data_IF_893435008683
#
_entry.id   IF_893435008683
#
_cell.length_a   1.000
_cell.length_b   1.000
_cell.length_c   1.000
_cell.angle_alpha   90.00
_cell.angle_beta   90.00
_cell.angle_gamma   90.00
#
_symmetry.space_group_name_H-M   'P 1'
#
loop_
_entity.id
_entity.type
_entity.pdbx_description
1 polymer ?
#
# COMPACT_ATOMS: atom_id res chain seq x y z
N UNK A 1 -4.56 -7.60 10.03
CA UNK A 1 -5.48 -6.84 9.65
C UNK A 1 -6.36 -8.39 9.03
N UNK A 2 -7.21 -7.89 8.23
CA UNK A 2 -7.60 -8.75 6.90
C UNK A 2 -6.61 -9.07 6.01
N UNK A 3 -7.04 -9.54 5.14
CA UNK A 3 -5.68 -9.77 3.58
C UNK A 3 -6.67 -8.44 2.60
N UNK A 4 -6.27 -7.46 2.27
CA UNK A 4 -6.68 -6.67 1.78
C UNK A 4 -5.85 -6.43 -0.08
N UNK A 5 -6.38 -6.98 -0.75
CA UNK A 5 -6.14 -6.88 -2.56
C UNK A 5 -5.31 -5.10 -2.49
N UNK A 6 -4.35 -5.67 -3.05
CA UNK A 6 -3.47 -4.52 -3.31
C UNK A 6 -4.14 -3.14 -4.29
N UNK A 7 -4.47 -3.05 -5.04
CA UNK A 7 -5.33 -2.37 -6.06
C UNK A 7 -5.95 -1.41 -5.02
N UNK A 8 -6.91 -2.40 -4.29
CA UNK A 8 -7.96 -1.73 -3.35
C UNK A 8 -7.53 -0.59 -2.34
N UNK A 9 -6.56 -1.13 -2.27
CA UNK A 9 -5.53 0.12 -0.62
C UNK A 9 -4.69 1.16 -1.64
N UNK A 10 -4.48 0.96 -2.91
CA UNK A 10 -3.58 1.36 -3.65
C UNK A 10 -4.99 2.85 -4.05
N UNK A 11 -6.40 2.48 -4.25
CA UNK A 11 -7.15 3.33 -4.86
C UNK A 11 -7.52 4.40 -3.25
N UNK A 12 -7.68 3.68 -2.03
CA UNK A 12 -8.11 4.34 -1.06
C UNK A 12 -6.91 5.26 -0.42
N UNK A 13 -5.63 4.88 -1.26
CA UNK A 13 -4.18 5.94 -1.31
C UNK A 13 -4.35 7.07 -2.07
N UNK A 14 -4.43 6.78 -3.12
CA UNK A 14 -4.95 7.73 -4.17
C UNK A 14 -6.37 8.61 -3.90
N UNK A 15 -7.09 8.02 -3.29
CA UNK A 15 -8.25 8.92 -2.81
C UNK A 15 -7.89 9.90 -1.91
N UNK A 16 -7.07 9.41 -0.68
CA UNK A 16 -6.76 10.62 0.23
C UNK A 16 -5.87 11.46 -0.37
N UNK A 17 -4.95 11.10 -1.21
CA UNK A 17 -3.98 12.49 -1.64
C UNK A 17 -4.99 13.09 -2.24
N UNK A 18 -5.80 12.59 -2.95
CA UNK A 18 -6.54 13.69 -3.98
C UNK A 18 -7.54 14.80 -2.26
N UNK A 19 -8.13 13.98 -1.60
CA UNK A 19 -8.39 15.15 -0.37
C UNK A 19 -7.35 15.57 -0.39
N UNK A 20 -6.62 14.96 0.19
CA UNK A 20 -5.32 16.06 1.29
C UNK A 20 -4.33 16.46 0.26
N UNK A 21 -4.26 17.43 -0.27
CA UNK A 21 -3.50 17.68 -1.47
C UNK A 21 -1.88 18.15 -0.77
N UNK A 22 -1.99 18.60 0.06
CA UNK A 22 -0.44 18.99 0.78
C UNK A 22 0.03 17.77 1.59
N UNK A 23 -0.59 16.53 1.28
CA UNK A 23 0.00 15.53 2.11
C UNK A 23 -0.04 14.28 1.12
N UNK A 24 -0.16 15.26 -0.12
CA UNK A 24 0.21 13.92 -1.44
C UNK A 24 1.41 13.50 -2.01
N UNK A 25 2.18 14.36 -1.95
CA UNK A 25 3.57 14.25 -2.24
C UNK A 25 4.15 13.31 -1.41
N UNK A 26 4.21 13.22 -0.24
CA UNK A 26 4.55 12.38 1.02
C UNK A 26 3.88 11.25 0.62
N UNK A 27 2.82 11.35 0.51
CA UNK A 27 1.91 9.89 0.71
C UNK A 27 2.35 8.77 -0.80
N UNK A 28 2.69 10.07 -1.98
CA UNK A 28 2.79 9.01 -3.14
C UNK A 28 4.92 9.03 -3.07
N UNK A 29 5.29 9.25 -2.09
CA UNK A 29 6.51 8.90 -2.32
C UNK A 29 6.88 7.73 -0.96
N UNK A 30 5.93 7.50 -0.53
CA UNK A 30 6.13 6.62 0.66
C UNK A 30 5.91 5.05 -0.19
N UNK A 31 4.66 5.06 -1.11
CA UNK A 31 4.29 3.87 -1.89
C UNK A 31 4.64 4.03 -3.01
N UNK A 32 5.57 5.01 -3.60
CA UNK A 32 6.36 4.42 -5.12
C UNK A 32 7.62 4.82 -4.57
N UNK A 33 8.51 4.23 -5.77
CA UNK A 33 9.71 4.41 -5.70
C UNK A 33 10.55 5.32 -6.57
N UNK A 34 11.46 5.93 -6.97
CA UNK A 34 11.58 6.58 -7.92
C UNK A 34 11.35 6.19 -9.91
N UNK A 35 11.04 5.02 -9.88
CA UNK A 35 10.54 4.51 -11.01
C UNK A 35 8.98 4.23 -11.22
N UNK A 36 8.40 4.85 -10.43
CA UNK A 36 6.98 4.86 -10.12
C UNK A 36 6.04 3.49 -9.70
N UNK A 37 6.92 2.44 -9.59
CA UNK A 37 6.30 1.47 -9.03
C UNK A 37 6.57 0.96 -7.29
N UNK A 38 5.17 0.20 -7.42
CA UNK A 38 4.68 0.23 -5.85
C UNK A 38 6.05 -0.41 -5.18
N UNK A 39 6.47 0.33 -4.24
CA UNK A 39 7.84 -0.78 -3.70
C UNK A 39 7.20 -1.76 -2.86
N UNK A 40 8.35 -3.03 -3.30
CA UNK A 40 8.31 -4.35 -2.78
C UNK A 40 8.15 -5.25 -1.98
N UNK A 41 8.57 -4.12 -0.90
CA UNK A 41 8.13 -4.81 1.06
C UNK A 41 6.34 -3.56 1.21
N UNK A 42 5.92 -3.65 0.14
CA UNK A 42 4.29 -2.82 0.61
C UNK A 42 3.46 -4.13 0.07
N UNK A 43 3.53 -4.81 -0.64
CA UNK A 43 2.63 -6.10 -0.88
C UNK A 43 3.44 -7.80 -1.16
N UNK A 44 2.68 -8.41 -0.97
CA UNK A 44 3.19 -10.05 -1.73
C UNK A 44 2.04 -10.58 -2.10
N UNK A 45 2.82 -11.90 -2.38
CA UNK A 45 1.81 -12.23 -3.76
C UNK A 45 1.41 -13.43 -3.21
N UNK A 46 0.23 -14.18 -3.20
CA UNK A 46 -0.64 -15.50 -2.46
C UNK A 46 -0.65 -16.21 -3.83
N UNK A 47 -0.01 -17.46 -4.17
CA UNK A 47 -0.82 -18.61 -5.23
C UNK A 47 -1.54 -19.45 -4.44
N UNK A 48 -3.28 -19.66 -4.38
CA UNK A 48 -3.55 -20.46 -4.29
C UNK A 48 -4.47 -21.10 -5.55
N UNK A 49 -4.64 -22.64 -5.65
CA UNK A 49 -5.15 -23.59 -6.23
C UNK A 49 -6.40 -23.73 -6.05
N UNK A 50 -7.36 -23.63 -7.24
CA UNK A 50 -8.55 -24.22 -7.15
C UNK A 50 -9.16 -25.11 -7.39
N UNK A 51 -9.67 -25.82 -7.06
CA UNK A 51 -10.14 -27.45 -7.53
C UNK A 51 -10.83 -27.72 -8.74
N UNK A 52 -10.44 -26.77 -9.71
CA UNK A 52 -10.56 -27.27 -11.12
C UNK A 52 -9.28 -27.42 -11.80
N UNK A 53 -8.32 -27.25 -11.23
CA UNK A 53 -6.84 -27.06 -11.42
C UNK A 53 -6.28 -25.79 -12.20
N UNK A 54 -6.87 -24.80 -11.82
CA UNK A 54 -6.83 -23.05 -11.77
C UNK A 54 -5.65 -22.92 -10.90
N UNK A 55 -4.99 -21.97 -11.63
CA UNK A 55 -3.98 -21.22 -10.42
C UNK A 55 -4.41 -19.57 -10.24
N UNK A 56 -4.87 -19.25 -8.73
CA UNK A 56 -5.11 -17.82 -8.97
C UNK A 56 -4.20 -17.51 -7.91
N UNK A 57 -3.26 -15.88 -8.83
CA UNK A 57 -2.14 -15.10 -8.18
C UNK A 57 -2.90 -14.17 -7.85
N UNK A 58 -2.62 -13.81 -6.45
CA UNK A 58 -3.50 -12.57 -5.71
C UNK A 58 -2.61 -11.56 -5.34
N UNK A 59 -2.19 -10.05 -5.60
CA UNK A 59 -1.14 -9.36 -5.18
C UNK A 59 -2.26 -8.88 -3.75
N UNK A 60 -1.62 -9.27 -2.31
CA UNK A 60 -1.44 -8.07 -1.55
C UNK A 60 -1.51 -7.42 -0.84
N UNK A 61 -1.51 -6.16 -0.18
CA UNK A 61 -0.90 -5.29 0.78
C UNK A 61 -0.62 -6.00 1.96
N UNK A 62 0.66 -5.57 1.46
CA UNK A 62 1.54 -5.70 3.11
C UNK A 62 0.57 -4.97 4.40
N UNK A 63 0.42 -5.56 5.59
CA UNK A 63 0.01 -4.73 6.93
C UNK A 63 0.22 -3.43 7.10
N UNK A 64 1.70 -2.90 6.83
CA UNK A 64 2.50 -1.92 6.03
C UNK A 64 1.53 -0.93 5.37
N UNK A 65 1.04 -1.06 4.55
CA UNK A 65 0.64 -0.46 3.54
C UNK A 65 -1.08 -0.38 3.95
N UNK A 66 -1.46 -1.04 4.25
CA UNK A 66 -3.12 -0.99 5.39
C UNK A 66 -2.97 -0.14 6.06
N UNK A 67 -1.90 0.27 7.28
CA UNK A 67 -2.09 0.98 8.26
C UNK A 67 -1.67 2.26 7.79
N UNK A 68 -0.70 2.16 6.87
CA UNK A 68 -0.42 3.61 6.15
C UNK A 68 -2.20 4.51 5.48
N UNK A 69 -2.16 3.13 4.65
CA UNK A 69 -4.04 3.84 4.19
C UNK A 69 -4.97 4.02 4.92
N UNK A 70 -4.99 3.37 6.18
CA UNK A 70 -5.57 3.88 7.33
C UNK A 70 -5.25 5.35 8.01
N UNK A 71 -3.91 5.33 7.64
CA UNK A 71 -4.09 6.95 8.62
C UNK A 71 -3.92 7.98 7.77
N UNK A 72 -3.67 7.56 6.66
CA UNK A 72 -3.56 8.62 5.63
C UNK A 72 -4.96 8.71 5.26
N UNK A 73 -5.94 8.45 5.42
CA UNK A 73 -7.45 8.69 4.76
C UNK A 73 -7.99 8.85 5.64
N UNK A 74 -7.56 9.39 7.45
CA UNK A 74 -7.88 10.36 8.13
C UNK A 74 -6.89 11.82 8.36
N UNK A 75 -6.47 11.98 7.34
CA UNK A 75 -5.52 13.83 7.12
C UNK A 75 -4.33 12.85 8.02
N UNK A 76 -3.66 12.23 8.36
CA UNK A 76 -2.49 11.65 8.99
C UNK A 76 -1.42 11.17 8.41
N UNK A 77 -0.47 11.49 8.38
CA UNK A 77 1.00 10.87 8.14
C UNK A 77 1.59 10.21 9.20
N UNK A 78 1.50 9.02 9.43
CA UNK A 78 2.57 8.22 10.15
C UNK A 78 3.76 8.72 10.01
N UNK A 79 4.54 9.30 10.87
CA UNK A 79 5.90 9.63 11.07
C UNK A 79 6.51 8.39 10.41
N UNK A 80 7.35 7.64 9.20
CA UNK A 80 7.84 6.43 9.11
C UNK A 80 8.86 6.95 9.56
N UNK A 81 8.82 5.74 10.90
CA UNK A 81 10.02 5.87 11.64
C UNK A 81 11.16 5.79 10.67
N UNK A 82 12.14 6.77 11.39
CA UNK A 82 13.42 7.40 10.48
C UNK A 82 14.41 5.81 10.09
N UNK A 83 14.75 6.04 8.54
CA UNK A 83 15.53 5.32 8.38
C UNK A 83 16.38 5.15 9.62
N UNK A 84 16.84 4.47 10.21
CA UNK A 84 17.74 3.84 11.11
C UNK A 84 18.56 3.91 9.69
N UNK A 85 19.77 4.68 9.77
CA UNK A 85 20.74 5.29 11.08
C UNK A 85 22.42 4.56 10.89
N UNK A 86 23.18 5.56 10.83
CA UNK A 86 24.73 5.65 10.56
C UNK A 86 24.67 5.22 8.69
#
# INVERSE_FOLDING_TARGET
MKPRLLHSVIDDILAAAEQWPELAADILHFVFDATHDVRPHLYCEQTSCVADSSVVVETLAADRLVQFAHAVTRGFIPHVMPAGGA
#
